data_IF_520946650081
#
_entry.id   IF_520946650081
#
_cell.length_a   1.000
_cell.length_b   1.000
_cell.length_c   1.000
_cell.angle_alpha   90.00
_cell.angle_beta   90.00
_cell.angle_gamma   90.00
#
_symmetry.space_group_name_H-M   'P 1'
#
loop_
_entity.id
_entity.type
_entity.pdbx_description
1 polymer ?
#
# COMPACT_ATOMS: atom_id res chain seq x y z
N UNK A 1 -8.58 -8.41 -5.98
CA UNK A 1 -7.02 -7.76 -5.72
C UNK A 1 -5.94 -8.66 -6.25
N UNK A 2 -5.59 -9.95 -6.71
CA UNK A 2 -4.83 -10.57 -7.53
C UNK A 2 -4.45 -9.65 -8.61
N UNK A 3 -5.41 -9.34 -9.98
CA UNK A 3 -5.15 -8.69 -10.48
C UNK A 3 -4.78 -7.11 -10.66
N UNK A 4 -5.02 -5.93 -9.87
CA UNK A 4 -4.69 -5.06 -9.33
C UNK A 4 -3.59 -4.99 -8.71
N UNK A 5 -2.92 -5.82 -8.34
CA UNK A 5 -1.30 -6.66 -7.81
C UNK A 5 -0.39 -6.40 -9.26
N UNK A 6 -0.92 -7.43 -10.04
CA UNK A 6 -0.60 -7.39 -10.93
C UNK A 6 0.28 -6.28 -11.71
N UNK A 7 -1.13 -5.28 -11.95
CA UNK A 7 -0.40 -4.15 -12.33
C UNK A 7 0.20 -3.38 -11.98
N UNK A 8 0.40 -3.04 -10.53
CA UNK A 8 1.05 -2.09 -9.35
C UNK A 8 2.81 -2.75 -10.06
N UNK A 9 2.92 -3.71 -10.13
CA UNK A 9 3.89 -5.03 -10.32
C UNK A 9 4.31 -4.49 -11.31
N UNK A 10 3.51 -4.35 -12.17
CA UNK A 10 4.55 -4.16 -13.95
C UNK A 10 4.63 -2.54 -14.09
N UNK A 11 4.05 -1.56 -13.50
CA UNK A 11 3.88 0.21 -13.17
C UNK A 11 5.66 0.40 -11.81
N UNK A 12 5.51 -0.69 -11.21
CA UNK A 12 7.14 -0.62 -10.38
C UNK A 12 7.86 -0.75 -11.23
N UNK A 13 8.23 -1.78 -11.89
CA UNK A 13 9.23 -2.55 -13.24
C UNK A 13 9.50 -1.40 -13.92
N UNK A 14 8.08 -0.92 -14.32
CA UNK A 14 8.09 0.28 -15.34
C UNK A 14 9.00 1.78 -14.95
N UNK A 15 8.84 1.87 -13.47
CA UNK A 15 9.58 3.02 -12.77
C UNK A 15 10.90 2.80 -12.23
N UNK A 16 11.30 1.97 -12.47
CA UNK A 16 12.67 1.05 -12.40
C UNK A 16 13.71 1.44 -13.79
N UNK A 17 13.09 0.86 -14.83
CA UNK A 17 13.60 1.15 -15.83
C UNK A 17 13.83 2.15 -16.08
N UNK A 18 12.34 3.19 -16.36
CA UNK A 18 12.96 4.44 -16.19
C UNK A 18 13.75 5.40 -15.46
N UNK A 19 13.97 5.54 -14.30
CA UNK A 19 14.93 5.69 -13.51
C UNK A 19 16.34 4.98 -14.11
N UNK A 20 16.38 4.02 -14.22
CA UNK A 20 18.02 3.56 -14.88
C UNK A 20 18.02 3.91 -16.49
N UNK A 21 17.23 4.54 -17.42
CA UNK A 21 17.66 5.76 -18.44
C UNK A 21 17.84 6.70 -18.35
N UNK A 22 17.10 7.91 -17.13
CA UNK A 22 17.58 8.83 -16.89
C UNK A 22 18.48 9.12 -16.14
N UNK A 23 19.51 7.98 -15.24
CA UNK A 23 20.67 8.02 -14.88
C UNK A 23 21.79 8.00 -16.35
N UNK A 24 21.26 7.16 -17.41
CA UNK A 24 22.11 7.05 -18.37
C UNK A 24 22.29 7.62 -19.16
N UNK A 25 21.50 9.08 -18.82
CA UNK A 25 20.76 9.93 -19.82
C UNK A 25 22.48 11.11 -19.82
N UNK A 26 22.72 11.88 -20.92
CA UNK A 26 24.14 13.15 -21.21
C UNK A 26 23.78 14.01 -20.06
N UNK A 27 25.01 14.50 -19.22
CA UNK A 27 24.55 15.85 -18.42
C UNK A 27 23.98 16.72 -18.47
N UNK A 28 23.81 17.23 -19.48
CA UNK A 28 23.40 17.87 -20.40
C UNK A 28 22.14 18.29 -20.95
N UNK A 29 21.54 17.10 -20.60
CA UNK A 29 20.08 16.68 -21.12
C UNK A 29 18.88 17.14 -20.05
N UNK A 30 17.93 17.83 -20.26
CA UNK A 30 17.08 18.35 -18.92
C UNK A 30 15.96 17.69 -18.36
N UNK A 31 16.15 16.63 -18.43
CA UNK A 31 15.69 15.38 -17.55
C UNK A 31 16.39 14.64 -17.25
N UNK A 32 17.85 15.24 -16.72
CA UNK A 32 19.12 14.45 -15.83
C UNK A 32 18.73 15.16 -14.61
N UNK A 33 18.29 15.93 -14.42
CA UNK A 33 17.53 16.39 -12.97
C UNK A 33 16.14 15.97 -12.44
N UNK A 34 15.10 15.20 -12.96
CA UNK A 34 14.31 14.66 -12.85
C UNK A 34 14.04 13.83 -11.69
N UNK A 35 13.58 14.32 -10.98
CA UNK A 35 13.29 13.48 -9.86
C UNK A 35 13.48 12.07 -9.99
N UNK A 36 14.10 11.11 -9.32
CA UNK A 36 13.75 9.62 -9.68
C UNK A 36 11.94 9.04 -9.24
N UNK A 37 10.96 8.37 -9.81
CA UNK A 37 9.76 7.80 -9.71
C UNK A 37 10.06 7.09 -8.69
N UNK A 38 9.18 7.44 -7.25
CA UNK A 38 9.68 6.36 -6.22
C UNK A 38 8.50 5.01 -6.43
N UNK A 39 9.52 4.03 -6.30
CA UNK A 39 8.40 2.81 -6.11
C UNK A 39 7.12 2.54 -5.16
N UNK A 40 7.33 3.55 -4.44
CA UNK A 40 6.26 3.02 -3.41
C UNK A 40 5.04 3.74 -3.37
N UNK A 41 4.45 3.82 -4.51
CA UNK A 41 2.77 4.16 -3.96
C UNK A 41 1.95 3.30 -3.43
N UNK A 42 2.58 2.55 -2.10
CA UNK A 42 2.44 1.72 -1.59
C UNK A 42 1.89 2.13 0.36
N UNK A 43 0.96 1.65 0.77
CA UNK A 43 0.64 1.99 2.21
C UNK A 43 2.03 0.66 2.88
N UNK A 44 2.65 1.09 3.74
CA UNK A 44 3.61 0.12 4.35
C UNK A 44 2.60 -1.43 4.47
N UNK A 45 2.54 -2.65 4.22
CA UNK A 45 2.39 -3.77 4.80
C UNK A 45 1.75 -3.76 6.43
N UNK A 46 2.79 -3.30 7.47
CA UNK A 46 2.53 -2.57 8.88
C UNK A 46 0.82 -2.14 9.32
N UNK A 47 0.67 -0.58 8.11
CA UNK A 47 -0.28 -0.15 8.17
C UNK A 47 -1.60 -1.14 7.86
N UNK A 48 -1.56 -2.12 7.13
CA UNK A 48 -2.77 -2.88 6.61
C UNK A 48 -2.81 -4.07 7.54
N UNK A 49 -1.53 -4.35 8.59
CA UNK A 49 -1.70 -5.17 9.37
C UNK A 49 -2.36 -4.66 10.95
N UNK A 50 -1.87 -3.21 10.96
CA UNK A 50 -2.91 -2.11 12.42
C UNK A 50 -4.54 -1.91 11.75
N UNK A 51 -4.05 -2.15 10.53
CA UNK A 51 -5.69 -1.68 10.02
C UNK A 51 -6.71 -2.89 9.88
N UNK A 52 -6.03 -4.11 9.82
CA UNK A 52 -6.79 -5.56 10.01
C UNK A 52 -7.38 -5.66 11.47
N UNK A 53 -6.22 -5.71 12.22
CA UNK A 53 -6.51 -6.07 13.80
C UNK A 53 -6.91 -5.25 13.97
N UNK A 54 -7.13 -3.73 14.11
CA UNK A 54 -8.36 -2.81 14.91
C UNK A 54 -9.56 -2.97 14.41
N UNK A 55 -9.91 -3.34 12.85
CA UNK A 55 -11.19 -3.56 12.56
C UNK A 55 -12.03 -5.04 12.86
N UNK A 56 -10.79 -5.56 13.60
CA UNK A 56 -10.70 -7.04 13.79
C UNK A 56 -11.61 -6.80 15.61
N UNK A 57 -10.83 -6.21 16.20
CA UNK A 57 -10.98 -6.03 17.91
C UNK A 57 -12.34 -4.87 18.05
N UNK A 58 -12.94 -3.84 17.11
CA UNK A 58 -13.98 -2.96 16.99
C UNK A 58 -14.62 -4.22 16.48
N UNK A 59 -14.78 -4.99 15.81
CA UNK A 59 -16.47 -5.87 15.17
C UNK A 59 -16.34 -6.34 16.68
N UNK A 60 -15.06 -7.65 16.95
CA UNK A 60 -15.47 -8.25 18.14
C UNK A 60 -16.44 -7.15 19.88
N UNK A 61 -15.65 -6.25 19.57
CA UNK A 61 -16.37 -5.49 21.01
C UNK A 61 -17.75 -4.78 20.60
N UNK A 62 -17.93 -4.81 19.30
CA UNK A 62 -19.21 -4.12 18.95
C UNK A 62 -20.47 -5.91 19.17
N UNK A 63 -19.65 -6.42 18.57
CA UNK A 63 -21.08 -8.19 18.77
C UNK A 63 -20.97 -8.34 19.84
N UNK A 64 -19.48 -8.46 21.02
CA UNK A 64 -19.69 -8.61 22.35
C UNK A 64 -20.87 -7.80 23.21
N UNK A 65 -20.56 -6.65 22.92
CA UNK A 65 -22.11 -5.25 23.77
C UNK A 65 -23.47 -5.56 22.92
N UNK A 66 -23.11 -5.85 21.84
CA UNK A 66 -24.69 -6.31 20.81
C UNK A 66 -25.32 -7.68 21.80
N UNK A 67 -24.44 -8.08 21.77
CA UNK A 67 -25.05 -9.81 22.76
C UNK A 67 -25.50 -9.82 23.79
N UNK A 68 -24.36 -8.76 24.83
CA UNK A 68 -24.80 -8.04 26.11
C UNK A 68 -26.28 -7.64 26.25
N UNK A 69 -26.81 -6.27 25.37
CA UNK A 69 -27.91 -5.70 25.10
C UNK A 69 -28.69 -6.93 25.09
N UNK A 70 -28.71 -7.58 24.18
CA UNK A 70 -29.90 -8.83 24.00
C UNK A 70 -29.94 -10.05 25.32
N UNK A 71 -29.25 -9.57 26.66
CA UNK A 71 -29.58 -10.01 28.10
C UNK A 71 -28.62 -11.97 27.76
N UNK A 72 -28.11 -11.64 26.55
CA UNK A 72 -27.02 -12.75 26.78
C UNK A 72 -25.73 -13.02 27.19
N UNK A 73 -25.49 -13.20 28.71
CA UNK A 73 -24.33 -13.29 29.45
C UNK A 73 -22.94 -14.64 28.77
N UNK A 74 -21.93 -13.88 28.82
CA UNK A 74 -21.11 -15.20 27.76
C UNK A 74 -20.07 -15.68 29.18
#
# INVERSE_FOLDING_TARGET
>A
MYDATGVRLHAGRQAEVLNQLIVELPRDHPLTDSRPLRDSLGHTPVQVAVGALLGMVVGYAHFNMWLISQGVDL
#
